data_IF_246538403964
#
_entry.id   IF_246538403964
#
_cell.length_a   1.000
_cell.length_b   1.000
_cell.length_c   1.000
_cell.angle_alpha   90.00
_cell.angle_beta   90.00
_cell.angle_gamma   90.00
#
_symmetry.space_group_name_H-M   'P 1'
#
loop_
_entity.id
_entity.type
_entity.pdbx_description
1 polymer ?
#
# COMPACT_ATOMS: atom_id res chain seq x y z
N UNK A 1 49.95 17.35 -54.16
CA UNK A 1 48.71 17.99 -53.88
C UNK A 1 48.07 16.52 -53.41
N UNK A 2 47.69 16.67 -51.71
CA UNK A 2 47.66 15.56 -50.59
C UNK A 2 46.04 15.78 -50.55
N UNK A 3 45.35 15.24 -51.11
CA UNK A 3 43.86 15.01 -50.80
C UNK A 3 43.68 14.46 -49.31
N UNK A 4 43.08 15.34 -48.46
CA UNK A 4 42.32 15.33 -47.02
C UNK A 4 41.14 14.68 -47.01
N UNK A 5 41.39 13.09 -46.91
CA UNK A 5 40.02 12.70 -46.65
C UNK A 5 39.00 12.81 -45.10
N UNK A 6 37.90 13.44 -45.66
CA UNK A 6 37.15 13.67 -44.01
C UNK A 6 36.36 12.87 -43.70
N UNK A 7 36.77 11.56 -42.63
CA UNK A 7 35.92 10.68 -42.22
C UNK A 7 34.71 11.27 -41.31
N UNK A 8 33.35 11.64 -42.05
CA UNK A 8 32.43 12.09 -41.15
C UNK A 8 31.69 10.83 -39.93
N UNK A 9 31.81 10.91 -38.81
CA UNK A 9 31.45 10.06 -37.79
C UNK A 9 29.86 10.45 -37.36
N UNK A 10 29.11 9.76 -38.42
CA UNK A 10 27.71 9.84 -38.11
C UNK A 10 27.48 8.84 -36.85
N UNK A 11 27.45 9.81 -35.67
CA UNK A 11 26.61 9.05 -34.52
C UNK A 11 25.55 9.00 -34.49
N UNK A 12 24.82 7.75 -34.58
CA UNK A 12 23.38 7.57 -34.20
C UNK A 12 22.65 7.62 -32.95
N UNK A 13 22.00 8.65 -32.71
CA UNK A 13 21.61 8.70 -31.52
C UNK A 13 20.65 8.21 -31.29
N UNK A 14 20.57 7.04 -30.72
CA UNK A 14 19.47 6.05 -30.70
C UNK A 14 18.15 6.88 -29.54
N UNK A 15 17.72 7.04 -29.47
CA UNK A 15 16.50 7.63 -29.23
C UNK A 15 15.25 6.72 -28.96
N UNK A 16 15.96 5.92 -27.52
CA UNK A 16 14.94 4.94 -27.40
C UNK A 16 13.42 5.57 -26.26
N UNK A 17 12.51 4.55 -27.17
CA UNK A 17 11.43 5.19 -26.64
C UNK A 17 10.34 4.77 -25.28
N UNK A 18 10.89 5.61 -24.47
CA UNK A 18 10.64 5.96 -22.93
C UNK A 18 9.38 5.85 -22.81
N UNK A 19 8.99 4.71 -22.40
CA UNK A 19 7.06 4.66 -22.59
C UNK A 19 7.18 5.72 -20.97
N UNK A 20 6.21 6.64 -21.21
CA UNK A 20 6.00 7.49 -20.36
C UNK A 20 5.11 7.16 -19.19
N UNK A 21 5.55 6.48 -18.12
CA UNK A 21 4.79 6.43 -17.01
C UNK A 21 3.60 7.16 -16.54
N UNK A 22 2.91 7.14 -15.48
CA UNK A 22 1.83 8.22 -14.72
C UNK A 22 1.67 8.05 -13.49
N UNK A 23 1.81 8.99 -13.05
CA UNK A 23 1.34 8.96 -11.36
C UNK A 23 0.37 8.31 -11.24
N UNK A 24 0.28 7.28 -10.12
CA UNK A 24 -0.98 6.35 -9.72
C UNK A 24 -1.92 7.78 -9.11
N UNK A 25 -3.29 8.07 -9.56
CA UNK A 25 -4.00 9.01 -9.27
C UNK A 25 -5.02 8.50 -7.60
N UNK A 26 -5.60 9.67 -7.08
CA UNK A 26 -6.10 9.14 -6.12
C UNK A 26 -7.39 8.20 -6.61
N UNK A 27 -7.74 7.27 -5.53
CA UNK A 27 -9.01 6.69 -5.85
C UNK A 27 -10.00 7.61 -4.92
N UNK A 28 -11.53 8.04 -5.07
CA UNK A 28 -12.22 8.40 -4.21
C UNK A 28 -13.13 7.74 -4.18
N UNK A 29 -14.26 7.40 -3.21
CA UNK A 29 -15.57 6.77 -3.63
C UNK A 29 -15.41 5.08 -3.10
N UNK A 30 -14.59 4.75 -2.61
CA UNK A 30 -14.31 3.74 -2.42
C UNK A 30 -15.75 2.80 -1.66
N UNK A 31 -16.42 1.55 -1.43
CA UNK A 31 -17.90 1.70 -1.20
C UNK A 31 -17.37 1.23 -0.01
N UNK A 32 -18.13 1.65 1.04
CA UNK A 32 -18.62 1.04 2.43
C UNK A 32 -19.13 0.41 3.04
N UNK A 33 -18.79 -0.54 4.35
CA UNK A 33 -19.99 -1.84 4.41
C UNK A 33 -19.12 -2.81 3.28
N UNK A 34 -17.95 -3.01 2.72
CA UNK A 34 -17.27 -3.78 2.00
C UNK A 34 -16.13 -4.15 2.23
N UNK A 35 -15.88 -5.35 2.74
CA UNK A 35 -14.14 -6.10 3.37
C UNK A 35 -13.21 -7.08 2.33
N UNK A 36 -12.81 -6.58 1.69
CA UNK A 36 -11.75 -8.10 0.87
C UNK A 36 -10.87 -8.16 2.04
N UNK A 37 -10.19 -9.69 2.10
CA UNK A 37 -9.74 -10.42 2.75
C UNK A 37 -9.00 -11.38 1.88
N UNK A 38 -7.68 -11.88 2.20
CA UNK A 38 -7.19 -12.55 2.27
C UNK A 38 -6.10 -13.32 3.05
N UNK A 39 -6.40 -14.92 3.48
CA UNK A 39 -5.56 -15.60 4.16
C UNK A 39 -4.48 -16.30 3.43
N UNK A 40 -3.14 -16.57 4.07
CA UNK A 40 -2.26 -17.30 3.25
C UNK A 40 -2.55 -18.74 4.01
N UNK A 41 -2.45 -19.49 2.86
CA UNK A 41 -2.41 -21.61 3.03
C UNK A 41 -1.61 -21.32 4.29
N UNK A 42 -1.91 -22.85 4.55
CA UNK A 42 -1.18 -23.49 5.32
C UNK A 42 0.15 -24.24 4.43
N UNK A 43 -0.20 -24.90 3.44
CA UNK A 43 0.40 -25.58 2.63
C UNK A 43 1.56 -24.65 2.16
N UNK A 44 2.82 -24.42 2.11
CA UNK A 44 4.16 -24.18 1.40
C UNK A 44 3.81 -23.86 -0.24
N UNK A 45 3.72 -22.90 -0.82
CA UNK A 45 4.34 -22.62 -2.12
C UNK A 45 5.68 -22.69 -2.08
N UNK A 46 6.76 -22.09 -1.45
CA UNK A 46 7.85 -22.72 -1.63
C UNK A 46 8.84 -23.42 -0.84
N UNK A 47 8.83 -24.68 -1.31
CA UNK A 47 9.39 -25.52 -0.46
C UNK A 47 10.83 -25.48 -0.01
N UNK A 48 11.49 -24.71 -0.58
CA UNK A 48 12.74 -23.89 -0.05
C UNK A 48 12.92 -22.95 0.89
N UNK A 49 11.80 -22.82 1.77
CA UNK A 49 11.47 -22.27 2.91
C UNK A 49 12.77 -23.13 4.11
N UNK A 50 13.24 -22.58 4.67
CA UNK A 50 13.28 -23.34 5.82
C UNK A 50 12.88 -23.28 7.25
N UNK A 51 11.25 -23.57 7.46
CA UNK A 51 9.83 -23.33 7.73
C UNK A 51 9.66 -24.33 8.28
N UNK A 52 9.07 -24.72 9.39
CA UNK A 52 7.96 -25.64 9.54
C UNK A 52 6.69 -25.28 9.30
N UNK A 53 6.00 -25.85 7.69
CA UNK A 53 4.72 -25.35 7.37
C UNK A 53 5.04 -24.15 6.45
N UNK A 54 4.46 -22.88 6.19
CA UNK A 54 4.43 -21.58 5.55
C UNK A 54 4.24 -20.82 6.60
N UNK A 55 4.29 -19.58 5.99
CA UNK A 55 3.90 -18.02 6.75
C UNK A 55 2.51 -18.18 6.41
N UNK A 56 2.19 -17.53 7.87
CA UNK A 56 0.69 -17.89 8.49
C UNK A 56 0.07 -16.34 8.38
N UNK A 57 -1.15 -15.80 8.51
CA UNK A 57 -1.42 -14.89 8.63
C UNK A 57 -2.66 -14.28 7.62
N UNK A 58 -2.86 -13.10 7.58
CA UNK A 58 -3.65 -12.16 6.55
C UNK A 58 -3.66 -10.77 6.39
N UNK A 59 -3.98 -10.34 4.94
CA UNK A 59 -4.56 -8.97 5.01
C UNK A 59 -6.07 -9.04 4.30
N UNK A 60 -6.50 -7.67 4.79
CA UNK A 60 -7.82 -7.25 5.11
C UNK A 60 -7.74 -5.65 4.13
N UNK A 61 -9.13 -5.43 4.19
CA UNK A 61 -8.73 -4.10 3.92
C UNK A 61 -10.72 -3.50 3.80
N UNK A 62 -10.72 -2.60 4.00
CA UNK A 62 -11.70 -1.28 3.91
C UNK A 62 -11.61 -0.24 3.07
N UNK A 63 -12.81 0.29 2.81
CA UNK A 63 -12.91 2.04 2.51
C UNK A 63 -12.20 2.50 3.50
N UNK A 64 -11.16 3.59 3.41
CA UNK A 64 -10.93 4.43 4.77
C UNK A 64 -12.51 5.48 5.05
N UNK A 65 -12.10 6.08 5.87
CA UNK A 65 -13.40 7.00 6.76
C UNK A 65 -13.65 8.18 5.96
N UNK A 66 -12.62 8.96 5.00
CA UNK A 66 -12.74 9.92 3.95
C UNK A 66 -13.27 9.34 2.59
N UNK A 67 -13.15 7.74 2.69
CA UNK A 67 -12.98 7.02 1.12
C UNK A 67 -12.53 7.48 0.24
N UNK A 68 -11.55 8.51 0.72
CA UNK A 68 -10.12 8.03 0.14
C UNK A 68 -9.22 6.88 0.12
N UNK A 69 -9.00 6.08 -1.00
CA UNK A 69 -8.27 4.65 -1.08
C UNK A 69 -9.18 3.55 -0.19
N UNK A 70 -8.51 2.65 0.55
CA UNK A 70 -8.15 1.98 1.10
C UNK A 70 -7.38 1.38 2.57
N UNK A 71 -8.30 1.45 3.24
CA UNK A 71 -7.33 1.25 4.88
C UNK A 71 -6.91 -0.71 4.68
N UNK A 72 -5.84 -0.78 4.55
CA UNK A 72 -5.25 -2.22 5.05
C UNK A 72 -5.13 -2.46 6.41
N UNK A 73 -5.25 -3.76 6.98
CA UNK A 73 -4.84 -4.07 8.18
C UNK A 73 -4.16 -5.31 8.02
N UNK A 74 -2.82 -5.68 7.99
CA UNK A 74 -1.97 -6.55 7.51
C UNK A 74 -1.51 -7.37 9.37
N UNK A 75 -1.41 -8.66 9.11
CA UNK A 75 -0.93 -9.48 10.16
C UNK A 75 -0.14 -10.80 9.33
N UNK A 76 1.13 -11.05 9.18
CA UNK A 76 1.79 -12.09 9.23
C UNK A 76 2.80 -12.69 10.17
N UNK A 77 2.71 -13.96 10.02
CA UNK A 77 4.02 -14.75 11.38
C UNK A 77 4.62 -16.26 10.60
N UNK A 78 5.71 -16.13 11.22
CA UNK A 78 5.94 -17.59 10.94
C UNK A 78 7.50 -16.88 9.50
N UNK A 79 8.01 -16.20 10.13
CA UNK A 79 9.18 -15.94 9.11
C UNK A 79 10.48 -16.75 8.84
N UNK A 80 11.32 -16.93 7.62
CA UNK A 80 12.79 -17.73 7.26
C UNK A 80 13.03 -16.53 8.32
N UNK A 81 14.24 -17.02 9.25
CA UNK A 81 15.31 -16.37 10.09
C UNK A 81 16.09 -15.28 9.09
N UNK A 82 16.50 -15.88 7.82
CA UNK A 82 17.39 -15.09 6.45
C UNK A 82 15.95 -14.95 5.44
N UNK A 83 16.89 -14.16 4.25
CA UNK A 83 16.49 -13.32 3.12
C UNK A 83 15.44 -12.64 3.72
N UNK A 84 15.12 -11.77 3.76
CA UNK A 84 14.44 -10.70 4.41
C UNK A 84 15.65 -9.68 4.61
N UNK A 85 14.60 -8.19 4.17
CA UNK A 85 13.54 -7.64 4.76
C UNK A 85 12.55 -8.67 3.56
N UNK A 86 11.37 -9.09 4.08
CA UNK A 86 10.30 -9.87 2.97
C UNK A 86 9.34 -8.63 2.37
N UNK A 87 8.83 -8.99 1.47
CA UNK A 87 8.41 -7.51 0.68
C UNK A 87 7.36 -8.09 0.30
N UNK A 88 5.61 -7.53 0.25
CA UNK A 88 4.58 -8.33 -0.28
C UNK A 88 4.20 -7.07 -0.89
N UNK A 89 3.42 -7.64 -2.37
CA UNK A 89 3.11 -6.62 -3.22
C UNK A 89 1.45 -7.32 -3.63
N UNK A 90 0.74 -5.96 -4.22
CA UNK A 90 -0.80 -6.91 -5.16
C UNK A 90 -0.47 -7.15 -6.38
N UNK A 91 -0.80 -8.66 -7.04
CA UNK A 91 -0.59 -9.10 -8.06
C UNK A 91 -1.48 -8.92 -9.18
N UNK A 92 -1.63 -9.29 -10.16
CA UNK A 92 -2.78 -8.78 -11.18
C UNK A 92 -3.42 -10.10 -11.51
N UNK A 93 -3.07 -11.25 -11.20
CA UNK A 93 -3.73 -12.58 -11.23
C UNK A 93 -4.12 -13.48 -10.06
N UNK A 94 -5.71 -14.01 -10.13
CA UNK A 94 -5.54 -14.80 -9.09
C UNK A 94 -4.37 -15.85 -8.63
N UNK A 95 -4.11 -16.58 -7.72
CA UNK A 95 -2.82 -17.72 -6.92
C UNK A 95 -3.86 -19.11 -7.30
N UNK A 96 -4.32 -19.51 -8.67
CA UNK A 96 -5.14 -20.72 -8.53
C UNK A 96 -3.94 -21.37 -8.43
N UNK A 97 -5.00 -22.34 -7.48
CA UNK A 97 -4.31 -23.54 -7.00
C UNK A 97 -3.02 -23.44 -6.16
N UNK A 98 -3.21 -22.38 -5.64
CA UNK A 98 -2.08 -21.61 -4.66
C UNK A 98 -0.69 -21.82 -5.33
N UNK A 99 -0.94 -21.42 -6.74
CA UNK A 99 0.58 -21.14 -7.46
C UNK A 99 0.85 -19.87 -7.58
N UNK A 100 1.76 -18.87 -6.69
CA UNK A 100 1.96 -17.85 -6.50
C UNK A 100 2.81 -17.84 -7.67
N UNK A 101 3.08 -18.67 -9.02
CA UNK A 101 3.61 -17.84 -10.10
C UNK A 101 2.54 -17.23 -11.50
N UNK A 102 1.00 -17.69 -10.88
CA UNK A 102 -0.10 -17.52 -11.69
C UNK A 102 -0.42 -16.64 -11.99
N UNK A 103 -0.07 -15.65 -10.32
CA UNK A 103 -0.58 -14.41 -9.97
C UNK A 103 0.25 -13.22 -11.18
N UNK A 104 1.09 -13.69 -12.01
CA UNK A 104 2.03 -13.10 -13.05
C UNK A 104 2.84 -11.61 -12.10
N UNK A 105 2.08 -10.39 -12.76
CA UNK A 105 2.94 -9.14 -12.32
C UNK A 105 2.52 -8.32 -11.33
N UNK A 106 2.92 -7.19 -10.77
CA UNK A 106 2.29 -6.75 -9.81
C UNK A 106 1.32 -5.62 -10.39
N UNK A 107 0.19 -5.66 -9.56
CA UNK A 107 -1.18 -4.73 -10.03
C UNK A 107 -0.24 -3.18 -10.19
N UNK A 108 -0.55 -2.79 -11.97
CA UNK A 108 0.36 -1.34 -12.27
C UNK A 108 -0.33 -0.66 -13.47
N UNK A 109 -1.38 -0.36 -13.20
CA UNK A 109 -2.20 0.31 -14.24
C UNK A 109 -1.53 1.37 -14.90
N UNK A 110 -0.80 2.00 -14.37
CA UNK A 110 0.45 3.49 -14.70
C UNK A 110 1.18 2.58 -15.64
N UNK A 111 1.95 1.50 -15.55
CA UNK A 111 3.12 0.83 -16.41
C UNK A 111 4.50 1.44 -16.06
N UNK A 112 4.43 1.96 -14.58
CA UNK A 112 5.60 2.12 -14.16
C UNK A 112 6.37 1.38 -13.91
N UNK A 113 6.78 0.26 -13.56
CA UNK A 113 7.20 -0.94 -13.81
C UNK A 113 8.00 -1.12 -12.25
N UNK A 114 8.88 -1.79 -12.69
CA UNK A 114 9.79 -2.25 -10.88
C UNK A 114 10.87 -1.12 -10.74
N UNK A 115 11.52 -0.53 -11.85
CA UNK A 115 13.05 0.19 -11.86
C UNK A 115 12.35 1.78 -12.13
N UNK A 116 13.14 2.72 -11.20
CA UNK A 116 13.72 3.06 -10.11
C UNK A 116 13.18 1.98 -9.04
N UNK A 117 13.73 1.69 -8.19
CA UNK A 117 12.60 1.13 -6.69
C UNK A 117 11.31 1.98 -6.22
N UNK A 118 10.20 1.52 -5.95
CA UNK A 118 9.67 2.30 -5.28
C UNK A 118 10.12 3.51 -3.93
N UNK A 119 9.99 4.53 -3.96
CA UNK A 119 10.28 5.22 -2.88
C UNK A 119 9.44 6.00 -2.25
N UNK A 120 9.03 5.38 -1.15
CA UNK A 120 8.03 5.73 0.04
C UNK A 120 7.66 7.45 0.66
N UNK A 121 8.17 8.72 0.00
CA UNK A 121 8.50 9.80 0.19
C UNK A 121 7.57 10.31 -1.31
N UNK A 122 7.24 9.71 -2.37
CA UNK A 122 6.57 10.04 -3.13
C UNK A 122 5.84 8.67 -3.77
N UNK A 123 4.58 8.03 -2.88
CA UNK A 123 3.96 6.88 -3.22
C UNK A 123 3.19 6.76 -4.66
N UNK A 124 2.69 7.99 -5.08
CA UNK A 124 2.00 8.28 -6.34
C UNK A 124 3.04 7.82 -7.44
N UNK A 125 4.06 7.59 -7.21
CA UNK A 125 5.27 7.10 -7.82
C UNK A 125 5.66 5.87 -8.46
N UNK A 126 4.94 5.27 -7.34
CA UNK A 126 4.81 3.69 -7.50
C UNK A 126 3.95 2.99 -7.91
N UNK A 127 4.00 1.54 -8.35
CA UNK A 127 3.06 0.75 -8.59
C UNK A 127 1.97 0.70 -7.73
N UNK A 128 0.77 0.80 -8.01
CA UNK A 128 -0.49 0.85 -7.11
C UNK A 128 -0.16 -0.60 -6.53
N UNK A 129 0.51 -1.92 -6.84
CA UNK A 129 0.46 -2.68 -5.75
C UNK A 129 1.90 -2.68 -5.17
N UNK A 130 2.88 -2.06 -5.09
CA UNK A 130 3.84 -2.18 -4.23
C UNK A 130 3.34 -1.52 -2.94
N UNK A 131 2.91 -2.53 -2.21
CA UNK A 131 2.67 -1.79 -0.69
C UNK A 131 4.11 -1.60 -0.01
N UNK A 132 5.03 -2.77 0.17
CA UNK A 132 5.83 -2.47 0.71
C UNK A 132 7.13 -1.44 0.26
N UNK A 133 7.34 -1.12 -1.25
CA UNK A 133 7.81 -0.11 -1.17
C UNK A 133 7.11 1.48 -0.61
N UNK A 134 5.92 1.67 -0.61
CA UNK A 134 4.77 2.86 0.10
C UNK A 134 5.19 2.59 1.58
N UNK A 135 4.95 1.32 2.30
CA UNK A 135 4.05 1.44 3.45
C UNK A 135 5.57 0.69 4.77
N UNK A 136 6.73 0.20 3.69
CA UNK A 136 7.75 -0.12 4.33
C UNK A 136 7.73 -1.90 4.41
N UNK A 137 8.77 -2.68 4.08
CA UNK A 137 8.68 -4.00 3.86
C UNK A 137 8.53 -4.98 5.45
N UNK A 138 8.07 -5.98 5.28
CA UNK A 138 8.27 -6.60 6.91
C UNK A 138 9.54 -7.54 7.16
N UNK A 139 9.78 -6.42 8.47
CA UNK A 139 11.10 -5.99 9.20
C UNK A 139 11.11 -7.16 10.55
N UNK A 140 9.80 -7.54 11.27
CA UNK A 140 9.16 -8.42 12.34
C UNK A 140 8.81 -9.72 12.15
N UNK A 141 8.99 -10.73 13.32
CA UNK A 141 8.14 -11.76 13.17
C UNK A 141 7.10 -11.66 14.74
N UNK A 142 5.76 -11.73 15.08
CA UNK A 142 5.18 -11.24 13.99
C UNK A 142 5.39 -9.76 13.34
N UNK A 143 4.58 -9.59 12.12
CA UNK A 143 4.69 -8.26 11.41
C UNK A 143 3.02 -7.97 11.80
N UNK A 144 2.66 -6.78 12.43
CA UNK A 144 1.52 -6.45 12.22
C UNK A 144 1.45 -4.73 11.98
N UNK A 145 0.63 -3.99 11.25
CA UNK A 145 0.98 -3.00 10.04
C UNK A 145 -1.08 -2.49 10.06
N UNK A 146 -0.97 -1.40 10.22
CA UNK A 146 -1.80 -0.82 9.23
C UNK A 146 -1.63 0.40 8.55
N UNK A 147 -2.31 0.53 7.53
CA UNK A 147 -2.11 1.94 6.75
C UNK A 147 -3.47 2.33 5.86
N UNK A 148 -3.36 3.30 5.25
CA UNK A 148 -4.32 3.76 4.31
C UNK A 148 -3.28 3.88 3.10
N UNK A 149 -4.13 3.32 1.39
CA UNK A 149 -3.24 3.43 0.29
C UNK A 149 -4.49 3.87 -0.38
N UNK A 150 -4.07 5.70 -0.50
CA UNK A 150 -4.80 6.22 -1.68
C UNK A 150 -5.30 5.84 -2.81
N UNK A 151 -4.83 4.98 -3.29
CA UNK A 151 -3.79 4.49 -4.91
C UNK A 151 -5.29 3.22 -5.16
N UNK A 152 -5.46 2.26 -4.29
CA UNK A 152 -6.08 1.13 -4.51
C UNK A 152 -7.82 1.50 -4.30
N UNK A 153 -8.02 0.69 -4.96
CA UNK A 153 -9.93 0.65 -5.09
C UNK A 153 -10.26 -0.62 -4.95
N UNK A 154 -11.77 -0.69 -3.79
CA UNK A 154 -12.61 -1.52 -3.80
C UNK A 154 -13.38 -1.61 -4.81
N UNK A 155 -13.72 -1.09 -5.72
CA UNK A 155 -15.12 -0.77 -6.76
C UNK A 155 -14.63 -1.89 -7.97
N UNK A 156 -15.27 -2.65 -8.15
CA UNK A 156 -15.12 -3.66 -9.20
C UNK A 156 -15.26 -2.99 -10.42
N UNK A 157 -13.86 -3.42 -11.23
CA UNK A 157 -13.92 -2.75 -12.83
C UNK A 157 -12.96 -1.53 -12.76
N UNK A 158 -13.04 -1.19 -11.63
CA UNK A 158 -11.91 0.41 -11.50
C UNK A 158 -10.38 -0.67 -12.33
N UNK A 159 -9.51 0.25 -12.65
CA UNK A 159 -7.96 -0.43 -12.72
C UNK A 159 -7.04 -0.92 -11.99
N UNK A 160 -7.46 -0.05 -10.62
CA UNK A 160 -6.67 -0.58 -9.58
C UNK A 160 -7.56 -1.60 -8.33
N UNK A 161 -8.80 -1.87 -9.06
CA UNK A 161 -9.83 -2.59 -8.16
C UNK A 161 -8.65 -4.37 -7.96
N UNK A 162 -8.80 -4.43 -6.54
CA UNK A 162 -7.59 -5.72 -6.29
C UNK A 162 -8.81 -7.20 -6.15
N UNK A 163 -9.67 -6.61 -5.26
CA UNK A 163 -10.92 -7.69 -4.53
C UNK A 163 -11.13 -9.06 -5.42
N UNK A 164 -10.93 -8.65 -6.73
CA UNK A 164 -10.78 -9.88 -7.53
C UNK A 164 -9.13 -10.60 -7.64
N UNK A 165 -8.04 -10.41 -7.58
CA UNK A 165 -6.30 -10.71 -7.41
C UNK A 165 -6.07 -10.93 -6.18
N UNK A 166 -4.54 -11.34 -6.09
CA UNK A 166 -4.28 -11.64 -5.59
C UNK A 166 -2.91 -11.04 -4.23
N UNK A 167 -2.64 -10.84 -3.65
CA UNK A 167 -1.30 -10.62 -2.64
C UNK A 167 0.10 -11.42 -2.84
N UNK A 168 1.22 -11.06 -2.52
CA UNK A 168 2.32 -12.09 -2.85
C UNK A 168 3.50 -11.57 -1.87
N UNK A 169 3.61 -12.38 -1.04
CA UNK A 169 5.25 -12.01 0.03
C UNK A 169 6.26 -12.81 -0.87
N UNK A 170 7.20 -11.92 -0.79
CA UNK A 170 8.78 -12.27 -1.55
C UNK A 170 9.87 -12.77 -0.46
N UNK A 171 10.87 -12.96 -0.57
CA UNK A 171 11.88 -12.42 0.08
C UNK A 171 13.28 -11.61 -1.07
N UNK A 172 13.79 -11.04 -0.21
CA UNK A 172 14.42 -9.56 -0.96
C UNK A 172 14.96 -9.73 -1.79
N UNK A 173 15.01 -10.90 -2.25
CA UNK A 173 15.72 -11.19 -4.00
C UNK A 173 14.50 -11.37 -4.88
N UNK A 174 12.96 -11.11 -4.58
CA UNK A 174 11.96 -11.30 -4.98
C UNK A 174 11.39 -12.55 -5.63
N UNK A 175 12.45 -13.48 -4.94
CA UNK A 175 11.86 -14.86 -5.01
C UNK A 175 10.56 -15.11 -4.12
N UNK A 176 9.10 -15.52 -5.17
CA UNK A 176 7.81 -15.46 -4.57
C UNK A 176 7.88 -16.90 -3.71
N UNK A 177 7.42 -16.51 -2.09
CA UNK A 177 7.48 -17.44 -0.70
C UNK A 177 6.03 -17.95 -0.45
N UNK A 178 5.08 -17.23 -0.60
CA UNK A 178 3.68 -17.51 -0.21
C UNK A 178 2.96 -16.32 -0.91
N UNK A 179 1.31 -16.55 -0.94
CA UNK A 179 0.98 -15.39 -1.85
C UNK A 179 -0.44 -16.19 -1.53
N UNK A 180 -1.63 -14.95 -1.46
CA UNK A 180 -3.27 -15.55 -1.35
C UNK A 180 -4.14 -14.79 -2.52
N UNK A 181 -5.64 -15.31 -2.43
CA UNK A 181 -6.71 -14.14 -3.23
C UNK A 181 -7.31 -13.55 -1.83
N UNK A 182 -7.30 -11.99 -2.44
CA UNK A 182 -8.48 -11.42 -2.01
C UNK A 182 -9.81 -12.13 -2.62
N UNK A 183 -10.75 -11.84 -1.36
CA UNK A 183 -12.06 -12.55 -1.79
C UNK A 183 -13.02 -11.41 -0.55
N UNK A 184 -14.29 -10.96 -1.39
CA UNK A 184 -15.06 -10.50 -0.45
C UNK A 184 -15.46 -11.16 0.87
N UNK A 185 -15.31 -10.47 1.66
CA UNK A 185 -16.05 -11.26 3.24
C UNK A 185 -17.37 -10.70 3.14
N UNK A 186 -18.23 -11.78 3.34
CA UNK A 186 -19.57 -11.54 2.98
C UNK A 186 -20.01 -11.41 4.59
N UNK A 187 -20.53 -10.05 4.66
CA UNK A 187 -21.50 -9.92 6.02
C UNK A 187 -22.54 -10.51 6.02
N UNK A 188 -22.64 -11.13 7.17
CA UNK A 188 -23.61 -11.87 7.43
C UNK A 188 -24.90 -10.88 8.07
N UNK A 189 -25.89 -10.99 7.18
CA UNK A 189 -26.93 -9.91 7.56
C UNK A 189 -27.18 -10.23 9.09
N UNK A 190 -27.46 -9.19 9.71
CA UNK A 190 -28.02 -8.61 10.70
C UNK A 190 -29.02 -9.00 11.38
N UNK A 191 -29.31 -10.38 12.26
CA UNK A 191 -30.66 -10.79 12.02
C UNK A 191 -31.56 -9.85 12.11
N UNK A 192 -32.74 -9.84 10.81
CA UNK A 192 -34.23 -9.07 10.80
C UNK A 192 -34.48 -9.76 12.26
N UNK A 193 -34.97 -8.08 12.83
CA UNK A 193 -36.21 -8.37 14.25
C UNK A 193 -37.41 -9.01 13.18
N UNK A 194 -37.44 -10.31 13.22
CA UNK A 194 -38.81 -10.67 13.13
C UNK A 194 -39.34 -10.73 13.87
N UNK A 195 -39.39 -9.43 14.87
CA UNK A 195 -40.21 -9.57 15.78
C UNK A 195 -42.17 -9.94 16.15
N UNK A 196 -42.46 -10.89 15.55
CA UNK A 196 -43.93 -11.66 16.65
C UNK A 196 -43.49 -11.90 17.35
N UNK A 197 -43.16 -11.26 18.31
CA UNK A 197 -43.54 -11.71 19.84
C UNK A 197 -43.83 -10.46 21.14
N UNK A 198 -44.88 -11.26 22.09
CA UNK A 198 -45.41 -10.18 22.92
C UNK A 198 -44.95 -8.97 23.45
N UNK A 199 -45.45 -7.80 22.77
CA UNK A 199 -44.65 -6.92 23.58
C UNK A 199 -44.70 -6.75 25.27
N UNK A 200 -44.01 -6.39 25.99
CA UNK A 200 -44.63 -6.13 27.57
C UNK A 200 -44.85 -4.80 27.79
N UNK A 201 -46.39 -5.02 28.17
CA UNK A 201 -47.30 -3.86 28.98
C UNK A 201 -46.22 -3.38 30.07
N UNK A 202 -45.17 -2.72 30.04
CA UNK A 202 -44.74 -2.28 31.22
C UNK A 202 -44.37 -0.12 30.81
N UNK A 203 -45.31 0.13 32.07
CA UNK A 203 -45.43 1.90 31.86
C UNK A 203 -44.37 2.70 31.73
N UNK A 204 -44.89 3.35 30.83
CA UNK A 204 -44.03 5.04 30.89
C UNK A 204 -44.22 4.98 32.01
N UNK A 205 -43.00 5.80 32.58
CA UNK A 205 -42.71 7.08 33.32
C UNK A 205 -41.24 7.55 33.41
N UNK A 206 -41.37 8.70 32.41
CA UNK A 206 -40.38 9.45 32.39
C UNK A 206 -40.11 10.22 33.71
N UNK A 207 -38.96 10.82 33.96
CA UNK A 207 -38.46 11.97 34.79
C UNK A 207 -38.24 13.44 34.09
N UNK A 208 -39.05 14.56 34.49
CA UNK A 208 -39.13 15.91 33.80
C UNK A 208 -37.95 16.35 35.13
N UNK A 209 -37.23 17.40 35.06
CA UNK A 209 -36.29 18.28 35.69
C UNK A 209 -36.62 18.69 36.90
N UNK A 210 -35.74 19.24 37.53
CA UNK A 210 -35.59 19.99 38.69
C UNK A 210 -34.30 20.23 39.07
N UNK A 211 -33.77 21.29 39.37
CA UNK A 211 -32.78 21.46 40.26
C UNK A 211 -31.61 21.96 40.10
N UNK A 212 -30.80 23.50 39.83
CA UNK A 212 -29.64 24.30 39.78
C UNK A 212 -29.25 24.54 41.02
N UNK A 213 -28.02 23.85 41.70
CA UNK A 213 -27.50 24.82 41.89
C UNK A 213 -25.75 25.18 41.63
N UNK A 214 -25.55 26.67 41.29
CA UNK A 214 -24.13 27.46 41.01
C UNK A 214 -23.46 27.53 42.24
N UNK A 215 -21.89 27.18 42.26
CA UNK A 215 -21.19 27.45 42.70
C UNK A 215 -20.18 27.73 41.69
N UNK A 216 -19.82 28.84 41.59
CA UNK A 216 -18.78 29.86 40.50
C UNK A 216 -16.64 29.17 41.09
N UNK A 217 -16.33 29.78 39.77
CA UNK A 217 -14.70 30.32 39.99
C UNK A 217 -13.96 28.96 39.50
N UNK A 218 -12.43 29.51 39.27
CA UNK A 218 -12.29 30.50 38.26
C UNK A 218 -11.54 30.06 36.66
N UNK A 219 -11.47 30.67 35.38
CA UNK A 219 -10.59 30.17 34.43
C UNK A 219 -9.36 30.88 34.32
N UNK A 220 -8.69 29.68 34.23
CA UNK A 220 -7.12 30.18 33.75
C UNK A 220 -6.97 30.53 32.34
N UNK A 221 -6.83 31.92 32.51
CA UNK A 221 -6.09 32.58 31.13
C UNK A 221 -5.10 32.15 30.66
N UNK A 222 -4.82 31.55 29.57
CA UNK A 222 -3.50 31.13 29.35
C UNK A 222 -2.72 32.19 27.87
N UNK A 223 -1.91 33.09 28.69
CA UNK A 223 -1.13 34.30 27.17
C UNK A 223 -0.61 33.57 26.22
N UNK A 224 -1.20 34.15 24.69
CA UNK A 224 -0.83 34.10 23.84
C UNK A 224 0.26 34.74 23.83
N UNK A 225 1.33 34.36 23.49
CA UNK A 225 2.56 34.67 23.01
C UNK A 225 2.83 34.53 21.28
N UNK A 226 3.03 35.77 20.58
CA UNK A 226 3.43 35.54 19.14
C UNK A 226 4.65 35.22 19.60
N UNK A 227 5.47 34.41 18.57
CA UNK A 227 7.10 34.79 18.40
C UNK A 227 7.38 34.22 16.87
N UNK A 228 7.54 35.25 16.17
CA UNK A 228 8.12 33.99 14.82
C UNK A 228 9.80 34.67 14.60
N UNK A 229 10.58 33.63 14.05
CA UNK A 229 11.71 34.21 13.25
C UNK A 229 11.74 33.64 11.87
N UNK A 230 11.88 35.17 11.57
CA UNK A 230 13.03 34.82 10.23
C UNK A 230 14.20 34.56 10.82
N UNK A 231 14.53 33.66 9.77
CA UNK A 231 15.96 33.58 9.02
C UNK A 231 16.37 32.47 7.87
N UNK A 232 16.92 33.60 6.73
CA UNK A 232 17.92 32.92 5.90
C UNK A 232 17.56 31.70 4.98
N UNK A 233 17.00 31.72 3.55
CA UNK A 233 17.85 30.58 2.76
C UNK A 233 19.40 30.88 2.34
N UNK A 234 20.16 29.62 2.28
CA UNK A 234 21.09 29.32 1.64
C UNK A 234 20.91 28.55 0.68
N UNK A 235 21.44 28.93 -0.75
CA UNK A 235 21.51 28.27 -1.84
C UNK A 235 23.15 27.77 -1.66
N UNK A 236 23.41 26.67 -1.48
CA UNK A 236 24.38 25.91 -2.28
C UNK A 236 24.26 24.80 -2.75
N UNK A 237 24.27 24.63 -4.33
CA UNK A 237 24.79 23.63 -4.89
C UNK A 237 26.07 23.44 -5.75
N UNK A 238 26.51 21.89 -5.84
CA UNK A 238 28.37 21.70 -5.82
C UNK A 238 27.49 21.31 -7.54
N UNK A 239 27.84 21.67 -8.24
CA UNK A 239 28.27 21.35 -9.48
C UNK A 239 29.56 20.56 -9.65
N UNK A 240 29.60 18.82 -9.26
CA UNK A 240 30.52 18.19 -9.68
C UNK A 240 30.65 17.44 -11.26
N UNK A 241 30.80 18.41 -12.29
CA UNK A 241 31.49 17.58 -13.53
C UNK A 241 32.44 16.51 -13.33
N UNK A 242 32.43 14.81 -12.91
CA UNK A 242 33.11 14.55 -13.60
C UNK A 242 33.65 14.19 -15.02
N UNK A 243 34.48 14.77 -15.67
CA UNK A 243 35.38 14.78 -17.05
C UNK A 243 35.64 13.34 -17.33
N UNK A 244 34.96 12.20 -17.99
CA UNK A 244 36.25 10.85 -18.40
C UNK A 244 36.64 10.64 -19.17
N UNK A 245 38.14 11.29 -18.94
CA UNK A 245 39.16 11.58 -19.62
C UNK A 245 39.80 9.65 -20.29
N UNK A 246 39.32 9.54 -21.33
CA UNK A 246 39.95 8.50 -22.50
C UNK A 246 41.38 8.50 -22.54
N UNK A 247 41.85 7.09 -22.11
CA UNK A 247 43.54 6.69 -22.57
C UNK A 247 43.37 6.01 -23.39
N UNK A 248 44.15 6.04 -24.71
CA UNK A 248 44.44 5.12 -25.62
C UNK A 248 45.89 4.58 -25.26
N UNK A 249 45.93 2.94 -24.53
CA UNK A 249 46.74 2.17 -25.29
C UNK A 249 46.47 0.93 -25.55
#
# INVERSE_FOLDING_TARGET
MFAKTLLAMASATLIGNVAAYQDAKIVSNNPHGVTYAGILPTEPFFKGANLDGNVVGSISATAADDGVGTKFTVEFSNFPKSGGPFIYHIHVKPAVGGNCTATLGHLDPTKRGDQPPCVASTPSQCQVGDLSGKYGSITSDPFITEFTDPFTSLQPGAEAFFGDRSFVIHYANTTRLTCADFHKVESSPAPECDGDHPRPTGGFVSPTASGVPTVGSPVPTVPVVAGAPKVAVAVAAPLLALGAAAMLH
#
